data_IF_279882145731
#
_entry.id   IF_279882145731
#
_cell.length_a   1.000
_cell.length_b   1.000
_cell.length_c   1.000
_cell.angle_alpha   90.00
_cell.angle_beta   90.00
_cell.angle_gamma   90.00
#
_symmetry.space_group_name_H-M   'P 1'
#
loop_
_entity.id
_entity.type
_entity.pdbx_description
1 polymer ?
#
# COMPACT_ATOMS: atom_id res chain seq x y z
N UNK A 1 -8.20 -2.10 1.75
CA UNK A 1 -7.26 -2.53 2.25
C UNK A 1 -8.08 -4.49 1.65
N UNK A 2 -6.99 -5.32 1.07
CA UNK A 2 -7.98 -6.63 0.77
C UNK A 2 -7.46 -7.62 2.07
N UNK A 3 -8.66 -8.20 2.62
CA UNK A 3 -8.83 -9.52 3.31
C UNK A 3 -9.20 -10.75 2.85
N UNK A 4 -8.29 -11.86 3.31
CA UNK A 4 -8.48 -13.17 3.12
C UNK A 4 -8.04 -14.30 1.95
N UNK A 5 -6.92 -14.51 1.86
CA UNK A 5 -6.46 -15.30 0.72
C UNK A 5 -6.77 -16.07 -0.05
N UNK A 6 -7.76 -16.95 0.11
CA UNK A 6 -9.11 -17.63 -0.52
C UNK A 6 -10.40 -17.09 -1.19
N UNK A 7 -10.92 -16.48 -0.26
CA UNK A 7 -11.87 -15.44 -0.49
C UNK A 7 -11.63 -14.05 -0.39
N UNK A 8 -11.40 -13.46 -1.20
CA UNK A 8 -10.38 -12.29 -1.23
C UNK A 8 -11.11 -11.00 -0.92
N UNK A 9 -11.95 -10.27 0.30
CA UNK A 9 -12.32 -9.02 0.34
C UNK A 9 -12.05 -7.99 0.63
N UNK A 10 -12.71 -6.91 0.14
CA UNK A 10 -12.22 -5.59 0.16
C UNK A 10 -12.57 -4.88 1.42
N UNK A 11 -12.10 -4.43 2.03
CA UNK A 11 -12.38 -3.68 3.53
C UNK A 11 -12.76 -2.57 3.12
N UNK A 12 -13.40 -1.64 3.23
CA UNK A 12 -13.10 -0.46 3.11
C UNK A 12 -13.71 0.24 4.75
N UNK A 13 -12.51 1.22 5.41
CA UNK A 13 -13.07 1.88 6.78
C UNK A 13 -14.52 2.63 6.55
N UNK A 14 -15.22 2.71 7.36
CA UNK A 14 -16.64 2.74 7.54
C UNK A 14 -16.61 4.09 7.23
N UNK A 15 -15.02 5.17 7.65
CA UNK A 15 -14.70 6.38 8.08
C UNK A 15 -14.84 6.97 6.59
N UNK A 16 -14.02 6.09 5.71
CA UNK A 16 -14.18 6.35 4.01
C UNK A 16 -15.49 6.50 3.19
N UNK A 17 -16.45 6.33 4.02
CA UNK A 17 -17.88 6.02 3.05
C UNK A 17 -18.54 7.50 3.78
N UNK A 18 -18.58 7.60 5.39
CA UNK A 18 -18.85 9.05 5.69
C UNK A 18 -18.49 10.15 5.27
N UNK A 19 -17.25 10.08 5.14
CA UNK A 19 -16.85 11.49 4.25
C UNK A 19 -17.30 11.38 2.79
N UNK A 20 -17.82 12.31 2.43
CA UNK A 20 -18.22 12.90 1.02
C UNK A 20 -16.82 13.52 0.56
N UNK A 21 -15.44 12.84 0.53
CA UNK A 21 -14.37 13.41 0.41
C UNK A 21 -13.54 12.42 -0.38
N UNK A 22 -13.56 11.69 -1.08
CA UNK A 22 -13.24 11.07 -1.91
C UNK A 22 -14.69 11.31 -3.55
N UNK A 23 -13.95 11.86 -4.78
CA UNK A 23 -14.38 11.97 -5.58
C UNK A 23 -14.38 10.31 -6.54
N UNK A 24 -14.98 10.32 -7.41
CA UNK A 24 -15.35 8.62 -8.12
C UNK A 24 -14.09 8.37 -9.15
N UNK A 25 -13.48 9.25 -9.26
CA UNK A 25 -12.18 8.98 -9.76
C UNK A 25 -11.19 8.35 -9.02
N UNK A 26 -11.17 9.17 -7.67
CA UNK A 26 -10.02 8.60 -6.75
C UNK A 26 -10.79 7.69 -6.29
N UNK A 27 -12.12 7.03 -5.81
CA UNK A 27 -12.26 5.54 -5.70
C UNK A 27 -12.06 4.61 -6.80
N UNK A 28 -12.09 5.39 -8.13
CA UNK A 28 -11.40 4.32 -8.92
C UNK A 28 -10.17 3.56 -8.99
N UNK A 29 -9.27 4.92 -8.33
CA UNK A 29 -7.86 4.53 -8.13
C UNK A 29 -7.69 3.68 -7.30
N UNK A 30 -8.22 3.54 -6.16
CA UNK A 30 -7.92 2.95 -5.24
C UNK A 30 -8.42 1.35 -5.30
N UNK A 31 -9.77 0.81 -5.99
CA UNK A 31 -9.85 0.21 -6.58
C UNK A 31 -9.25 -0.82 -7.21
N UNK A 32 -8.35 0.18 -8.43
CA UNK A 32 -7.32 0.07 -9.31
C UNK A 32 -6.25 -0.98 -8.40
N UNK A 33 -5.44 0.51 -7.57
CA UNK A 33 -4.57 -0.63 -6.61
C UNK A 33 -5.01 -1.49 -5.72
N UNK A 34 -6.01 -1.80 -5.22
CA UNK A 34 -6.34 -2.73 -4.36
C UNK A 34 -6.78 -4.22 -5.03
N UNK A 35 -7.17 -4.14 -6.52
CA UNK A 35 -7.46 -5.51 -7.48
C UNK A 35 -6.26 -5.63 -8.00
N UNK A 36 -5.50 -5.11 -8.11
CA UNK A 36 -4.12 -5.01 -8.43
C UNK A 36 -3.05 -5.94 -7.96
N UNK A 37 -2.95 -5.55 -6.36
CA UNK A 37 -2.58 -6.94 -5.30
C UNK A 37 -3.35 -8.06 -5.46
N UNK A 38 -4.96 -7.79 -5.65
CA UNK A 38 -5.33 -9.40 -6.24
C UNK A 38 -5.23 -10.30 -7.09
N UNK A 39 -4.92 -9.49 -8.29
CA UNK A 39 -4.45 -10.37 -9.62
C UNK A 39 -2.99 -10.67 -9.24
N UNK A 40 -2.03 -10.03 -8.67
CA UNK A 40 -0.34 -10.25 -8.31
C UNK A 40 -0.25 -11.59 -7.04
N UNK A 41 -1.33 -11.51 -5.95
CA UNK A 41 -1.79 -12.82 -5.26
C UNK A 41 -0.68 -11.84 -4.23
N UNK A 42 -0.50 -10.78 -3.96
CA UNK A 42 0.44 -10.42 -2.86
C UNK A 42 0.21 -10.83 -1.53
N UNK A 43 -0.91 -11.08 -1.60
CA UNK A 43 -1.64 -11.64 0.17
C UNK A 43 -1.04 -12.99 0.36
N UNK A 44 -0.94 -13.84 -0.53
CA UNK A 44 0.35 -15.00 -0.57
C UNK A 44 1.47 -14.91 -0.48
N UNK A 45 2.24 -13.71 -0.85
CA UNK A 45 3.46 -13.53 -0.78
C UNK A 45 3.69 -12.90 0.63
N UNK A 46 2.29 -12.13 1.15
CA UNK A 46 3.08 -11.16 2.59
C UNK A 46 2.82 -12.44 3.61
N UNK A 47 1.86 -13.37 3.22
CA UNK A 47 1.61 -14.93 4.10
C UNK A 47 2.66 -15.45 4.40
N UNK A 48 3.46 -15.56 3.20
CA UNK A 48 4.76 -16.32 3.48
C UNK A 48 5.89 -15.69 3.69
N UNK A 49 5.95 -14.35 3.80
CA UNK A 49 6.90 -14.25 4.17
C UNK A 49 6.91 -13.68 6.10
N UNK A 50 5.00 -13.66 6.53
CA UNK A 50 4.90 -13.84 7.75
C UNK A 50 5.30 -15.03 8.22
N UNK A 51 4.93 -16.34 7.71
CA UNK A 51 5.48 -17.32 8.06
C UNK A 51 7.04 -17.40 8.86
N UNK A 52 7.76 -17.39 7.41
CA UNK A 52 9.21 -17.02 7.68
C UNK A 52 9.90 -15.85 8.84
N UNK A 53 9.02 -15.00 9.00
CA UNK A 53 9.51 -14.28 10.27
C UNK A 53 9.09 -15.04 11.49
N UNK A 54 7.97 -15.89 11.34
CA UNK A 54 7.33 -16.03 12.85
C UNK A 54 8.61 -17.28 13.17
N UNK A 55 8.98 -18.06 11.98
CA UNK A 55 9.97 -19.16 12.02
C UNK A 55 11.31 -18.70 12.65
N UNK A 56 11.63 -17.39 11.92
CA UNK A 56 12.96 -16.92 12.22
C UNK A 56 13.06 -15.74 13.10
N UNK A 57 11.82 -15.85 14.47
CA UNK A 57 11.51 -14.79 15.26
C UNK A 57 13.19 -14.36 15.97
N UNK A 58 13.89 -15.14 15.76
CA UNK A 58 14.97 -14.71 16.93
C UNK A 58 16.06 -13.77 16.07
N UNK A 59 16.08 -13.90 14.47
CA UNK A 59 16.67 -13.20 13.41
C UNK A 59 16.51 -11.82 13.46
N UNK A 60 16.94 -10.96 14.01
CA UNK A 60 16.34 -9.48 13.80
C UNK A 60 16.64 -8.99 12.29
N UNK A 61 17.76 -9.38 11.29
CA UNK A 61 17.05 -9.23 10.57
C UNK A 61 16.16 -9.24 9.27
N UNK A 62 15.50 -10.45 9.89
CA UNK A 62 14.45 -11.04 9.06
C UNK A 62 13.46 -9.76 9.69
N UNK A 63 13.34 -9.37 10.49
CA UNK A 63 12.42 -7.55 10.60
C UNK A 63 12.77 -7.02 9.48
N UNK A 64 13.73 -6.14 9.18
CA UNK A 64 14.28 -5.61 7.72
C UNK A 64 14.01 -5.87 6.53
N UNK A 65 13.81 -7.34 6.16
CA UNK A 65 14.15 -7.93 4.96
C UNK A 65 12.63 -7.86 4.73
N UNK A 66 11.62 -8.35 5.63
CA UNK A 66 10.27 -7.99 5.85
C UNK A 66 9.96 -6.99 5.46
N UNK A 67 10.39 -5.99 6.23
CA UNK A 67 9.85 -4.55 5.77
C UNK A 67 10.21 -4.00 4.21
N UNK A 68 11.22 -4.51 3.57
CA UNK A 68 11.89 -4.14 2.24
C UNK A 68 11.08 -4.21 1.51
N UNK A 69 10.72 -6.17 1.53
CA UNK A 69 9.75 -7.32 1.13
C UNK A 69 8.49 -6.22 0.80
N UNK A 70 7.88 -5.92 1.94
CA UNK A 70 6.76 -5.53 1.67
C UNK A 70 6.54 -3.74 1.15
N UNK A 71 7.76 -2.78 1.03
CA UNK A 71 7.41 -2.09 0.66
C UNK A 71 7.88 -2.35 -1.14
N UNK A 72 8.44 -2.87 -1.60
CA UNK A 72 8.95 -3.58 -3.28
C UNK A 72 7.54 -3.89 -3.49
N UNK A 73 6.63 -4.52 -2.77
CA UNK A 73 5.29 -5.31 -3.04
C UNK A 73 4.50 -4.21 -3.52
N UNK A 74 4.55 -2.68 -2.94
CA UNK A 74 3.65 -1.86 -2.89
C UNK A 74 4.04 -0.77 -4.19
N UNK A 75 5.56 -0.82 -4.49
CA UNK A 75 6.51 -0.33 -5.84
C UNK A 75 6.09 -0.96 -6.62
N UNK A 76 6.01 -2.01 -6.64
CA UNK A 76 5.79 -3.29 -8.04
C UNK A 76 4.56 -2.99 -8.26
N UNK A 77 3.09 -2.39 -7.58
CA UNK A 77 1.84 -2.64 -7.47
C UNK A 77 1.64 -0.88 -8.42
N UNK A 78 2.20 0.15 -7.58
CA UNK A 78 1.90 1.14 -8.35
C UNK A 78 2.53 1.27 -9.11
N UNK A 79 3.59 0.87 -9.69
CA UNK A 79 4.25 0.73 -11.03
C UNK A 79 3.13 0.03 -11.89
N UNK A 80 2.32 -1.40 -11.53
CA UNK A 80 1.72 -1.75 -12.44
C UNK A 80 0.48 -0.53 -12.92
N UNK A 81 0.23 -0.14 -11.97
CA UNK A 81 -1.19 0.75 -11.89
C UNK A 81 -0.72 2.20 -13.08
N UNK A 82 0.40 2.56 -12.65
CA UNK A 82 0.59 3.74 -12.95
C UNK A 82 1.45 3.47 -14.84
N UNK A 83 1.44 2.81 -15.10
CA UNK A 83 2.37 1.80 -16.52
C UNK A 83 2.07 2.93 -17.47
N UNK A 84 0.71 3.07 -17.58
CA UNK A 84 -0.12 3.51 -19.03
C UNK A 84 -0.68 4.73 -18.75
N UNK A 85 -0.41 5.37 -17.22
CA UNK A 85 -0.85 6.53 -17.17
C UNK A 85 -0.01 7.94 -17.58
N UNK A 86 -0.63 9.18 -17.62
CA UNK A 86 0.06 9.63 -18.37
C UNK A 86 0.59 10.88 -17.39
N UNK A 87 1.61 12.14 -17.27
CA UNK A 87 2.04 12.83 -15.95
C UNK A 87 0.71 13.09 -15.10
N UNK A 88 -0.20 13.51 -15.38
CA UNK A 88 -1.14 14.47 -14.88
C UNK A 88 -1.85 13.04 -14.14
N UNK A 89 -2.23 12.24 -14.59
CA UNK A 89 -2.83 11.12 -13.65
C UNK A 89 -1.93 10.45 -12.38
N UNK A 90 -0.10 10.38 -12.76
CA UNK A 90 0.53 9.77 -12.11
C UNK A 90 0.36 10.80 -10.77
N UNK A 91 0.32 12.21 -11.19
CA UNK A 91 -0.14 13.42 -10.32
C UNK A 91 -1.15 13.21 -9.24
N UNK A 92 -2.26 12.78 -9.88
CA UNK A 92 -3.79 12.54 -9.70
C UNK A 92 -3.54 11.14 -8.42
N UNK A 93 -3.02 9.98 -8.70
CA UNK A 93 -3.05 9.09 -7.65
C UNK A 93 -1.95 8.78 -7.05
N UNK A 94 -0.78 9.60 -7.39
CA UNK A 94 -0.03 10.31 -5.81
C UNK A 94 -0.84 10.71 -4.58
N UNK A 95 -1.74 11.96 -5.52
CA UNK A 95 -2.24 12.70 -4.29
C UNK A 95 -3.11 11.66 -3.32
N UNK A 96 -3.95 10.29 -3.80
CA UNK A 96 -5.20 9.88 -3.71
C UNK A 96 -4.15 8.25 -2.53
N UNK A 97 -3.16 8.52 -2.62
CA UNK A 97 -2.57 7.57 -1.89
C UNK A 97 -1.97 8.20 -0.98
N UNK A 98 -1.70 9.73 -0.59
CA UNK A 98 -1.54 10.36 -0.08
C UNK A 98 -2.41 10.63 0.88
N UNK A 99 -3.42 10.80 0.94
CA UNK A 99 -5.02 11.30 1.37
C UNK A 99 -5.53 9.45 2.16
N UNK A 100 -5.20 8.65 1.04
CA UNK A 100 -4.94 7.74 2.31
C UNK A 100 -4.12 7.30 3.50
N UNK A 101 -2.95 7.24 3.19
CA UNK A 101 -2.25 7.34 4.12
C UNK A 101 -2.22 8.21 5.14
N UNK A 102 -2.47 9.58 4.96
CA UNK A 102 -2.87 10.58 6.40
C UNK A 102 -3.98 10.05 7.01
N UNK A 103 -4.93 9.12 6.38
CA UNK A 103 -6.04 9.25 7.11
C UNK A 103 -5.80 8.09 8.15
N UNK A 104 -4.62 7.03 7.84
CA UNK A 104 -4.09 5.71 8.60
C UNK A 104 -3.42 6.14 9.89
N UNK A 105 -2.61 6.91 9.30
CA UNK A 105 -1.71 7.27 10.35
C UNK A 105 -2.48 8.32 11.33
N UNK A 106 -3.40 9.01 11.29
CA UNK A 106 -4.12 9.56 12.66
C UNK A 106 -4.90 8.26 13.63
N UNK A 107 -4.68 7.35 12.76
CA UNK A 107 -5.65 6.09 13.71
C UNK A 107 -4.81 5.70 14.62
N UNK A 108 -3.24 5.64 14.03
CA UNK A 108 -2.25 4.92 15.02
C UNK A 108 -1.59 5.88 15.86
N UNK A 109 -1.67 6.75 16.12
CA UNK A 109 -0.91 8.07 17.12
C UNK A 109 -1.30 7.28 18.25
N UNK A 110 -0.96 6.10 18.49
CA UNK A 110 -0.44 5.41 19.95
C UNK A 110 0.80 5.12 19.88
N UNK A 111 1.57 5.03 18.39
CA UNK A 111 3.04 5.15 18.64
C UNK A 111 4.38 5.66 18.05
N UNK A 112 4.81 6.31 18.36
CA UNK A 112 5.83 7.33 18.00
C UNK A 112 6.73 6.67 16.80
N UNK A 113 6.82 5.50 16.85
CA UNK A 113 8.09 4.68 16.11
C UNK A 113 7.46 4.61 14.61
N UNK A 114 6.53 4.74 14.65
CA UNK A 114 5.41 4.48 13.11
C UNK A 114 5.92 5.36 11.91
N UNK A 115 5.56 6.78 12.48
CA UNK A 115 5.94 7.94 11.49
C UNK A 115 6.90 7.83 10.53
N UNK A 116 8.29 8.10 11.20
CA UNK A 116 9.54 8.47 10.34
C UNK A 116 10.08 7.09 8.91
N UNK A 117 8.92 5.73 9.51
CA UNK A 117 9.30 4.88 8.67
C UNK A 117 8.16 5.05 7.32
N UNK A 118 6.65 5.43 7.83
CA UNK A 118 5.87 5.44 6.67
C UNK A 118 6.06 6.87 5.92
N UNK A 119 7.08 7.74 5.94
CA UNK A 119 7.16 9.19 5.47
C UNK A 119 8.24 8.57 4.14
N UNK A 120 9.24 7.56 4.87
CA UNK A 120 10.20 6.93 3.59
C UNK A 120 9.25 6.15 2.87
N UNK A 121 8.64 5.49 3.40
CA UNK A 121 8.01 4.30 2.43
C UNK A 121 7.13 5.14 1.57
N UNK A 122 6.74 5.88 1.82
CA UNK A 122 5.79 7.17 0.82
C UNK A 122 6.25 7.62 -0.26
N UNK A 123 8.14 8.13 -0.20
CA UNK A 123 8.85 8.95 -0.57
C UNK A 123 9.33 8.33 -1.89
N UNK A 124 9.65 6.64 -1.43
CA UNK A 124 10.18 5.92 -2.28
C UNK A 124 8.80 5.18 -3.24
N UNK A 125 7.64 5.42 -2.85
CA UNK A 125 6.94 4.53 -3.77
C UNK A 125 6.63 6.20 -4.80
N UNK A 126 7.02 7.50 -4.08
CA UNK A 126 6.50 8.12 -5.35
C UNK A 126 7.76 8.44 -6.63
N UNK A 127 8.67 8.22 -6.22
CA UNK A 127 9.93 8.33 -6.37
C UNK A 127 9.60 7.26 -7.65
N UNK A 128 9.73 6.00 -7.87
CA UNK A 128 9.30 4.88 -8.65
C UNK A 128 8.14 5.44 -9.19
N UNK A 129 7.28 6.10 -9.08
CA UNK A 129 6.13 5.91 -9.82
C UNK A 129 6.82 7.33 -11.04
N UNK A 130 6.80 8.24 -10.84
CA UNK A 130 7.66 8.84 -11.51
C UNK A 130 8.73 8.91 -12.49
N UNK A 131 9.81 7.67 -11.83
CA UNK A 131 10.35 6.89 -12.82
C UNK A 131 10.92 6.19 -13.85
N UNK A 132 8.97 5.51 -13.36
CA UNK A 132 8.23 4.64 -14.18
C UNK A 132 7.97 5.15 -15.41
N UNK A 133 9.37 4.56 -16.46
CA UNK A 133 8.77 4.69 -18.01
C UNK A 133 8.26 3.66 -18.64
#
# INVERSE_FOLDING_TARGET
MLFGVRNTKVLIPQEMLETENYSYEEWYLIFLHELTHQKKHDLWYKRFLQIIRDVYWFCIPMLWVQKMANIDIECVCDETVTKHMNLTQRKDYCNVILKVASKQTKKELSGVVSMVSETEILKERFYNVFLAR
#
